data_IF_405451991540
#
_entry.id   IF_405451991540
#
_cell.length_a   1.000
_cell.length_b   1.000
_cell.length_c   1.000
_cell.angle_alpha   90.00
_cell.angle_beta   90.00
_cell.angle_gamma   90.00
#
_symmetry.space_group_name_H-M   'P 1'
#
loop_
_entity.id
_entity.type
_entity.pdbx_description
1 polymer ?
#
# COMPACT_ATOMS: atom_id res chain seq x y z
N UNK A 1 8.19 29.34 3.24
CA UNK A 1 6.77 29.76 3.56
C UNK A 1 6.61 29.54 4.97
N UNK A 2 5.68 30.73 5.42
CA UNK A 2 5.54 30.33 6.97
C UNK A 2 4.38 29.88 7.42
N UNK A 3 4.69 28.81 8.28
CA UNK A 3 3.14 27.59 8.94
C UNK A 3 3.29 27.94 10.17
N UNK A 4 1.89 27.82 10.54
CA UNK A 4 1.36 28.28 12.12
C UNK A 4 1.40 26.47 12.08
N UNK A 5 1.96 26.24 13.33
CA UNK A 5 1.49 24.92 13.72
C UNK A 5 0.77 25.05 15.11
N UNK A 6 -0.22 23.76 15.47
CA UNK A 6 -0.93 23.49 16.36
C UNK A 6 -0.21 23.25 17.37
N UNK A 7 0.01 23.45 18.92
CA UNK A 7 0.37 23.48 19.90
C UNK A 7 1.05 21.74 20.11
N UNK A 8 -0.08 20.77 19.84
CA UNK A 8 -0.02 19.58 19.94
C UNK A 8 1.41 18.78 18.92
N UNK A 9 1.75 19.59 17.69
CA UNK A 9 2.68 19.80 16.98
C UNK A 9 3.81 19.93 17.12
N UNK A 10 3.78 21.29 18.00
CA UNK A 10 5.32 21.60 18.83
C UNK A 10 5.41 21.43 19.78
N UNK A 11 4.65 20.69 20.29
CA UNK A 11 4.94 19.93 21.58
C UNK A 11 5.72 18.72 21.11
N UNK A 12 5.28 17.60 19.53
CA UNK A 12 5.94 16.82 19.59
C UNK A 12 6.89 16.56 18.82
N UNK A 13 7.34 17.63 18.07
CA UNK A 13 8.77 18.50 17.62
C UNK A 13 9.64 18.53 18.74
N UNK A 14 9.35 19.51 19.89
CA UNK A 14 9.75 19.56 20.69
C UNK A 14 10.86 18.42 21.52
N UNK A 15 9.72 16.89 21.69
CA UNK A 15 9.85 15.41 22.52
C UNK A 15 11.05 15.40 21.50
N UNK A 16 11.20 15.45 20.24
CA UNK A 16 12.14 14.68 18.99
C UNK A 16 13.25 15.22 19.15
N UNK A 17 13.40 16.71 19.37
CA UNK A 17 14.45 17.16 19.43
C UNK A 17 15.07 16.96 21.10
N UNK A 18 14.56 17.16 22.25
CA UNK A 18 14.74 16.89 23.28
C UNK A 18 15.27 15.34 24.03
N UNK A 19 14.56 14.24 22.75
CA UNK A 19 15.30 12.78 23.06
C UNK A 19 16.84 12.73 21.91
N UNK A 20 17.04 14.06 21.58
CA UNK A 20 18.22 13.85 20.47
C UNK A 20 17.79 13.32 19.62
N UNK A 21 16.84 13.22 19.01
CA UNK A 21 16.73 12.35 17.24
C UNK A 21 16.52 13.11 16.28
N UNK A 22 16.85 14.43 16.53
CA UNK A 22 17.01 15.09 15.28
C UNK A 22 17.66 16.76 15.92
N UNK A 23 18.33 17.26 15.42
CA UNK A 23 19.33 18.47 15.27
C UNK A 23 18.45 19.63 15.35
N UNK A 24 17.60 19.83 14.95
CA UNK A 24 16.36 20.71 14.68
C UNK A 24 15.02 20.46 14.45
N UNK A 25 14.26 21.17 14.61
CA UNK A 25 12.89 21.48 13.79
C UNK A 25 12.21 21.17 12.63
N UNK A 26 13.47 21.85 11.79
CA UNK A 26 13.22 21.64 10.73
C UNK A 26 13.66 20.04 9.70
N UNK A 27 14.29 19.26 10.63
CA UNK A 27 15.04 17.82 9.89
C UNK A 27 13.34 17.01 10.63
N UNK A 28 13.14 17.58 11.57
CA UNK A 28 11.72 16.95 12.14
C UNK A 28 10.65 16.89 11.18
N UNK A 29 10.50 18.11 10.17
CA UNK A 29 9.35 18.66 8.96
C UNK A 29 9.71 18.09 8.10
N UNK A 30 11.28 18.23 7.63
CA UNK A 30 12.03 17.42 6.48
C UNK A 30 11.20 16.14 6.60
N UNK A 31 11.51 15.45 7.50
CA UNK A 31 11.19 13.52 7.67
C UNK A 31 9.76 13.41 7.35
N UNK A 32 9.16 14.21 7.92
CA UNK A 32 7.25 14.07 8.35
C UNK A 32 7.10 14.41 6.93
N UNK A 33 7.95 15.43 5.70
CA UNK A 33 7.24 15.48 4.62
C UNK A 33 7.98 14.51 3.70
N UNK A 34 8.61 13.70 3.70
CA UNK A 34 9.77 12.50 3.30
C UNK A 34 8.83 11.52 3.44
N UNK A 35 8.25 11.20 4.25
CA UNK A 35 7.37 10.05 4.08
C UNK A 35 5.99 9.99 3.96
N UNK A 36 5.98 11.79 3.92
CA UNK A 36 4.29 12.37 2.75
C UNK A 36 4.66 11.61 1.84
N UNK A 37 5.45 12.03 1.24
CA UNK A 37 5.73 12.16 -0.70
C UNK A 37 5.56 10.31 -0.65
N UNK A 38 6.12 10.11 0.24
CA UNK A 38 6.98 8.41 0.15
C UNK A 38 5.26 7.64 -0.25
N UNK A 39 4.44 8.06 1.21
CA UNK A 39 3.11 7.46 1.07
C UNK A 39 2.04 7.77 -0.18
N UNK A 40 2.78 9.09 -0.90
CA UNK A 40 1.86 9.55 -1.54
C UNK A 40 2.61 8.26 -3.50
N UNK A 41 3.63 8.43 -3.29
CA UNK A 41 4.44 8.19 -4.67
C UNK A 41 3.59 6.20 -3.89
N UNK A 42 3.32 5.89 -3.36
CA UNK A 42 3.29 4.37 -3.04
C UNK A 42 1.83 4.37 -3.37
N UNK A 43 1.01 4.77 -3.15
CA UNK A 43 -0.61 5.22 -3.61
C UNK A 43 -0.81 5.59 -5.24
N UNK A 44 -0.16 6.17 -5.65
CA UNK A 44 0.02 6.50 -7.18
C UNK A 44 0.63 5.38 -7.79
N UNK A 45 1.51 4.79 -7.71
CA UNK A 45 2.64 3.20 -8.12
C UNK A 45 0.88 2.27 -7.89
N UNK A 46 0.32 2.16 -6.71
CA UNK A 46 -0.49 1.26 -6.52
C UNK A 46 -1.92 1.48 -7.55
N UNK A 47 -2.30 2.70 -7.58
CA UNK A 47 -3.12 3.19 -9.20
C UNK A 47 -2.91 2.55 -10.45
N UNK A 48 -1.77 3.30 -10.83
CA UNK A 48 -1.60 2.89 -11.97
C UNK A 48 -1.31 1.16 -12.19
N UNK A 49 -0.90 0.72 -11.17
CA UNK A 49 -0.99 -0.94 -11.44
C UNK A 49 -1.88 -1.58 -11.38
N UNK A 50 -3.00 -1.27 -10.58
CA UNK A 50 -4.56 -1.68 -10.41
C UNK A 50 -5.16 -1.70 -11.34
N UNK A 51 -5.02 -0.18 -12.16
CA UNK A 51 -5.24 0.66 -13.35
C UNK A 51 -5.41 -1.00 -14.51
N UNK A 52 -3.72 -0.84 -15.11
CA UNK A 52 -3.45 -1.80 -15.41
C UNK A 52 -3.80 -3.47 -16.18
N UNK A 53 -3.95 -3.71 -14.63
CA UNK A 53 -4.76 -5.36 -14.27
C UNK A 53 -6.17 -5.12 -14.45
N UNK A 54 -6.85 -4.49 -14.28
CA UNK A 54 -8.16 -4.09 -14.61
C UNK A 54 -8.48 -3.75 -15.87
N UNK A 55 -7.36 -2.87 -16.57
CA UNK A 55 -7.89 -3.02 -18.30
C UNK A 55 -7.85 -4.73 -19.02
N UNK A 56 -6.61 -4.96 -18.46
CA UNK A 56 -6.09 -6.32 -19.23
C UNK A 56 -7.25 -7.24 -18.79
N UNK A 57 -7.79 -7.68 -17.46
CA UNK A 57 -8.86 -8.00 -17.40
C UNK A 57 -10.10 -7.73 -18.44
N UNK A 58 -10.31 -6.73 -18.51
CA UNK A 58 -11.45 -5.91 -19.01
C UNK A 58 -11.54 -6.39 -20.59
N UNK A 59 -10.00 -6.32 -20.93
CA UNK A 59 -10.10 -7.16 -22.57
C UNK A 59 -10.14 -8.48 -22.78
N UNK A 60 -9.63 -9.04 -21.79
CA UNK A 60 -9.87 -10.80 -21.71
C UNK A 60 -10.94 -11.28 -21.57
N UNK A 61 -11.88 -10.73 -20.66
CA UNK A 61 -13.90 -10.95 -20.73
C UNK A 61 -14.17 -10.47 -21.92
N UNK A 62 -14.10 -9.31 -22.43
CA UNK A 62 -14.38 -9.39 -23.94
C UNK A 62 -14.23 -10.14 -25.28
N UNK A 63 -12.98 -11.04 -24.98
CA UNK A 63 -12.21 -11.82 -26.21
C UNK A 63 -12.80 -13.07 -25.31
N UNK A 64 -13.47 -13.36 -24.56
CA UNK A 64 -14.39 -14.57 -23.92
C UNK A 64 -13.75 -15.20 -23.15
N UNK A 65 -12.26 -14.85 -22.48
CA UNK A 65 -11.18 -15.46 -22.08
C UNK A 65 -11.96 -15.50 -20.44
N UNK A 66 -12.84 -15.08 -20.23
CA UNK A 66 -13.42 -15.29 -18.55
C UNK A 66 -13.52 -16.76 -18.10
N UNK A 67 -12.86 -17.08 -17.20
CA UNK A 67 -13.55 -18.77 -16.64
C UNK A 67 -14.70 -18.91 -15.75
N UNK A 68 -15.44 -19.22 -15.89
CA UNK A 68 -16.60 -19.78 -15.31
C UNK A 68 -16.39 -20.48 -13.84
N UNK A 69 -17.05 -19.24 -12.77
CA UNK A 69 -16.69 -19.48 -11.00
C UNK A 69 -16.63 -21.11 -10.41
N UNK A 70 -17.20 -21.95 -10.95
CA UNK A 70 -17.67 -23.25 -10.77
C UNK A 70 -16.70 -23.89 -11.00
N UNK A 71 -15.76 -23.76 -12.47
CA UNK A 71 -14.52 -24.09 -12.64
C UNK A 71 -13.42 -23.78 -11.42
N UNK A 72 -13.46 -22.92 -11.49
CA UNK A 72 -12.57 -22.22 -10.06
C UNK A 72 -12.63 -22.61 -9.05
N UNK A 73 -13.47 -22.61 -8.37
CA UNK A 73 -14.05 -23.02 -7.21
C UNK A 73 -13.74 -25.05 -6.82
N UNK A 74 -14.22 -25.64 -8.21
CA UNK A 74 -13.77 -27.10 -8.20
C UNK A 74 -12.03 -27.34 -8.32
N UNK A 75 -11.53 -26.50 -8.78
CA UNK A 75 -10.00 -26.46 -8.86
C UNK A 75 -9.27 -25.68 -7.51
N UNK A 76 -9.78 -24.94 -7.10
CA UNK A 76 -9.15 -24.53 -5.82
C UNK A 76 -9.54 -25.63 -4.47
N UNK A 77 -10.86 -26.20 -4.72
CA UNK A 77 -10.87 -27.47 -3.63
C UNK A 77 -10.01 -28.61 -3.90
N UNK A 78 -9.94 -28.69 -5.13
CA UNK A 78 -8.60 -30.01 -6.03
C UNK A 78 -7.30 -29.84 -4.61
N UNK A 79 -7.22 -28.22 -5.19
CA UNK A 79 -5.70 -27.75 -4.42
C UNK A 79 -6.05 -28.59 -2.99
N UNK A 80 -6.34 -28.08 -2.20
CA UNK A 80 -6.68 -28.32 -0.71
C UNK A 80 -6.80 -29.79 -0.51
N UNK A 81 -7.49 -30.52 -1.17
CA UNK A 81 -7.15 -32.18 -1.50
C UNK A 81 -6.13 -32.86 -1.27
N UNK A 82 -5.60 -32.24 -2.85
CA UNK A 82 -3.86 -32.69 -2.23
C UNK A 82 -3.12 -32.34 -1.83
N UNK A 83 -3.28 -30.96 -1.20
CA UNK A 83 -2.29 -31.08 -0.04
C UNK A 83 -2.51 -31.63 1.26
N UNK A 84 -3.56 -32.10 1.38
CA UNK A 84 -3.99 -32.51 2.58
C UNK A 84 -3.31 -34.26 2.75
N UNK A 85 -3.12 -34.58 1.17
CA UNK A 85 -3.29 -36.02 0.80
C UNK A 85 -1.64 -36.34 0.84
N UNK A 86 -0.91 -35.06 0.30
CA UNK A 86 0.78 -35.11 0.69
C UNK A 86 1.11 -35.03 1.68
N UNK A 87 0.36 -34.66 2.77
CA UNK A 87 1.00 -34.53 3.63
C UNK A 87 0.21 -35.34 5.12
N UNK A 88 -0.06 -36.53 4.40
CA UNK A 88 -0.08 -37.67 4.97
C UNK A 88 0.79 -39.25 4.78
#
# INVERSE_FOLDING_TARGET
MNITLKPEQEQFIQNQLAQGRFPNAEAVVNQALQLLQEKQREYEEWVEDVRVKVNEAGEELERGEGVPLATVVEQIQAKFRNAREANK
#
